data_IF_703793026909
#
_entry.id   IF_703793026909
#
_cell.length_a   1.000
_cell.length_b   1.000
_cell.length_c   1.000
_cell.angle_alpha   90.00
_cell.angle_beta   90.00
_cell.angle_gamma   90.00
#
_symmetry.space_group_name_H-M   'P 1'
#
loop_
_entity.id
_entity.type
_entity.pdbx_description
1 polymer ?
#
# COMPACT_ATOMS: atom_id res chain seq x y z
N UNK A 1 -18.56 -31.85 0.89
CA UNK A 1 -19.82 -31.79 -0.26
C UNK A 1 -20.20 -30.79 -0.64
N UNK A 2 -19.96 -29.79 -1.60
CA UNK A 2 -20.64 -28.64 -2.10
C UNK A 2 -21.33 -27.47 -1.13
N UNK A 3 -21.38 -26.38 -1.30
CA UNK A 3 -20.10 -25.36 -2.44
C UNK A 3 -21.15 -24.27 -1.97
N UNK A 4 -20.30 -23.26 -2.00
CA UNK A 4 -20.64 -21.48 -2.88
C UNK A 4 -19.88 -21.21 -3.28
N UNK A 5 -20.63 -20.78 -4.41
CA UNK A 5 -20.47 -20.18 -5.81
C UNK A 5 -19.56 -18.94 -5.68
N UNK A 6 -18.53 -18.98 -6.59
CA UNK A 6 -18.22 -18.03 -7.28
C UNK A 6 -18.67 -16.44 -7.54
N UNK A 7 -18.75 -15.60 -5.90
CA UNK A 7 -19.19 -14.37 -5.72
C UNK A 7 -17.99 -13.85 -5.32
N UNK A 8 -18.01 -12.12 -5.67
CA UNK A 8 -16.98 -12.01 -4.71
C UNK A 8 -17.20 -11.58 -3.52
N UNK A 9 -16.43 -12.15 -2.35
CA UNK A 9 -16.59 -11.96 -0.94
C UNK A 9 -15.70 -10.47 -0.87
N UNK A 10 -16.17 -9.57 -0.46
CA UNK A 10 -15.77 -8.37 -0.01
C UNK A 10 -15.62 -8.51 1.41
N UNK A 11 -14.13 -8.68 2.29
CA UNK A 11 -14.34 -8.76 3.15
C UNK A 11 -13.68 -7.36 3.76
N UNK A 12 -14.52 -6.98 4.40
CA UNK A 12 -13.97 -5.27 4.78
C UNK A 12 -13.39 -5.62 6.26
N UNK A 13 -12.32 -5.61 5.76
CA UNK A 13 -11.12 -5.94 7.20
C UNK A 13 -10.60 -4.11 7.90
N UNK A 14 -11.38 -4.17 8.86
CA UNK A 14 -11.00 -2.83 9.72
C UNK A 14 -10.19 -3.53 10.68
N UNK A 15 -8.69 -3.14 10.55
CA UNK A 15 -8.02 -3.41 11.32
C UNK A 15 -7.21 -2.19 12.49
N UNK A 16 -7.51 -2.22 13.93
CA UNK A 16 -6.74 -1.30 14.45
C UNK A 16 -5.86 -1.89 15.48
N UNK A 17 -4.70 -1.24 15.37
CA UNK A 17 -3.19 -1.46 16.13
C UNK A 17 -3.03 -0.59 16.99
N UNK A 18 -2.33 -1.06 18.41
CA UNK A 18 -2.12 -0.08 19.22
C UNK A 18 -0.17 -0.02 19.68
N UNK A 19 0.31 -1.35 19.20
CA UNK A 19 1.65 -2.22 19.79
C UNK A 19 1.95 -2.39 18.73
N UNK A 20 3.41 -3.24 19.05
CA UNK A 20 4.32 -3.98 18.05
C UNK A 20 3.38 -5.15 17.54
N UNK A 21 3.26 -4.78 16.14
CA UNK A 21 2.00 -5.96 15.39
C UNK A 21 2.75 -6.06 14.18
N UNK A 22 2.87 -7.46 14.11
CA UNK A 22 3.22 -8.68 12.54
C UNK A 22 1.53 -9.11 11.97
N UNK A 23 1.72 -9.06 10.58
CA UNK A 23 0.59 -9.63 9.61
C UNK A 23 0.88 -10.07 8.29
N UNK A 24 0.45 -10.95 8.14
CA UNK A 24 0.53 -11.47 6.77
C UNK A 24 -0.82 -12.12 6.29
N UNK A 25 -1.16 -11.64 5.16
CA UNK A 25 -2.54 -11.83 4.13
C UNK A 25 -2.51 -12.15 2.46
N UNK A 26 -3.08 -13.23 2.52
CA UNK A 26 -2.90 -13.45 1.12
C UNK A 26 -4.65 -13.19 0.09
N UNK A 27 -4.43 -12.67 -0.51
CA UNK A 27 -6.01 -12.79 -0.99
C UNK A 27 -6.43 -12.49 -3.12
N UNK A 28 -7.73 -12.97 -2.90
CA UNK A 28 -7.66 -13.41 -4.74
C UNK A 28 -9.06 -12.66 -5.20
N UNK A 29 -8.72 -11.62 -5.92
CA UNK A 29 -10.35 -11.32 -6.50
C UNK A 29 -11.05 -9.88 -6.37
N UNK A 30 -11.86 -9.07 -6.23
CA UNK A 30 -12.09 -8.24 -5.05
C UNK A 30 -11.48 -7.86 -3.51
N UNK A 31 -10.61 -7.62 -3.58
CA UNK A 31 -9.99 -6.37 -1.78
C UNK A 31 -10.28 -5.47 -1.45
N UNK A 32 -10.86 -4.84 -0.43
CA UNK A 32 -10.76 -3.34 -0.04
C UNK A 32 -10.58 -4.07 1.77
N UNK A 33 -9.35 -3.19 2.27
CA UNK A 33 -8.82 -3.22 3.51
C UNK A 33 -8.24 -1.54 3.89
N UNK A 34 -8.99 -1.25 5.16
CA UNK A 34 -9.07 -0.38 5.85
C UNK A 34 -7.68 -0.59 7.09
N UNK A 35 -6.35 0.20 7.40
CA UNK A 35 -6.38 -0.21 8.50
C UNK A 35 -5.69 1.33 9.13
N UNK A 36 -6.03 1.53 10.78
CA UNK A 36 -5.16 2.27 11.50
C UNK A 36 -4.23 1.71 12.43
N UNK A 37 -3.19 2.12 12.47
CA UNK A 37 -1.63 1.79 13.14
C UNK A 37 -1.18 3.06 13.65
N UNK A 38 -0.89 2.40 14.82
CA UNK A 38 0.32 3.32 16.38
C UNK A 38 0.99 2.08 16.78
N UNK A 39 2.69 2.94 16.81
CA UNK A 39 3.64 2.04 17.46
C UNK A 39 4.48 1.26 16.13
N UNK A 40 5.21 0.33 16.69
CA UNK A 40 5.94 -0.48 15.49
C UNK A 40 4.89 -1.64 14.68
N UNK A 41 4.69 -1.64 13.43
CA UNK A 41 4.15 -2.38 12.63
C UNK A 41 4.55 -2.66 11.32
N UNK A 42 4.73 -4.16 10.79
CA UNK A 42 5.62 -5.01 10.01
C UNK A 42 3.97 -5.75 9.58
N UNK A 43 3.66 -5.66 7.81
CA UNK A 43 3.01 -5.70 7.16
C UNK A 43 3.71 -6.26 5.97
N UNK A 44 2.97 -7.76 5.75
CA UNK A 44 3.04 -8.43 4.17
C UNK A 44 2.09 -8.69 3.42
N UNK A 45 1.92 -8.67 2.27
CA UNK A 45 0.79 -8.83 1.92
C UNK A 45 0.79 -9.51 0.33
N UNK A 46 0.46 -10.37 -0.30
CA UNK A 46 0.25 -10.96 -1.66
C UNK A 46 -1.47 -11.13 -1.94
N UNK A 47 -1.65 -10.23 -3.08
CA UNK A 47 -2.83 -9.72 -3.64
C UNK A 47 -3.01 -10.32 -5.59
N UNK A 48 -4.11 -10.92 -5.87
CA UNK A 48 -4.13 -11.11 -7.33
C UNK A 48 -5.62 -10.13 -7.07
N UNK A 49 -5.55 -9.63 -8.47
CA UNK A 49 -7.38 -9.06 -8.64
C UNK A 49 -7.34 -7.44 -8.71
N UNK A 50 -8.50 -6.84 -8.13
CA UNK A 50 -8.38 -5.55 -7.61
C UNK A 50 -8.77 -5.02 -6.02
N UNK A 51 -7.90 -4.65 -5.96
CA UNK A 51 -7.22 -4.48 -4.57
C UNK A 51 -7.07 -2.70 -4.22
N UNK A 52 -8.35 -2.52 -3.62
CA UNK A 52 -8.25 -1.23 -2.95
C UNK A 52 -7.99 -1.13 -1.29
N UNK A 53 -6.85 0.16 -0.80
CA UNK A 53 -5.79 -0.19 0.23
C UNK A 53 -5.79 1.08 0.69
N UNK A 54 -6.60 1.81 2.13
CA UNK A 54 -6.27 2.43 2.97
C UNK A 54 -5.40 2.51 3.88
N UNK A 55 -5.11 3.59 4.31
CA UNK A 55 -4.38 3.11 5.80
C UNK A 55 -3.81 4.45 6.70
N UNK A 56 -3.84 4.73 7.36
CA UNK A 56 -3.78 5.43 8.46
C UNK A 56 -2.61 5.24 9.26
N UNK A 57 -1.52 5.51 9.63
CA UNK A 57 0.05 4.92 10.24
C UNK A 57 0.28 6.37 11.26
N UNK A 58 0.67 5.91 12.49
CA UNK A 58 1.44 6.73 13.14
C UNK A 58 2.87 5.68 13.85
N UNK A 59 3.84 6.66 13.48
CA UNK A 59 5.04 5.24 14.51
C UNK A 59 6.15 4.94 13.26
N UNK A 60 6.41 3.47 13.83
CA UNK A 60 7.63 2.81 12.67
C UNK A 60 6.58 1.99 11.76
N UNK A 61 6.31 2.18 10.65
CA UNK A 61 5.60 0.92 9.36
C UNK A 61 6.45 0.33 8.65
N UNK A 62 6.99 -0.82 8.66
CA UNK A 62 7.58 -1.78 7.40
C UNK A 62 6.53 -2.36 6.69
N UNK A 63 5.99 -2.32 5.45
CA UNK A 63 5.31 -2.72 4.42
C UNK A 63 6.09 -3.33 3.17
N UNK A 64 5.96 -4.67 3.28
CA UNK A 64 5.62 -5.63 1.98
C UNK A 64 3.97 -5.44 1.24
N UNK A 65 4.65 -5.25 0.19
CA UNK A 65 3.81 -6.29 -0.97
C UNK A 65 3.90 -6.12 -2.10
N UNK A 66 3.62 -7.58 -2.57
CA UNK A 66 3.29 -8.18 -4.34
C UNK A 66 1.94 -8.05 -4.49
N UNK A 67 1.87 -7.17 -5.81
CA UNK A 67 0.49 -7.28 -6.17
C UNK A 67 0.08 -7.65 -8.03
N UNK A 68 -0.73 -8.63 -8.61
CA UNK A 68 -1.09 -8.65 -9.62
C UNK A 68 -2.37 -7.92 -10.46
N UNK A 69 -2.51 -7.18 -10.97
CA UNK A 69 -3.71 -6.67 -11.38
C UNK A 69 -3.67 -5.10 -11.34
N UNK A 70 -5.30 -4.69 -10.85
CA UNK A 70 -5.32 -3.15 -10.55
C UNK A 70 -5.13 -2.90 -9.12
N UNK A 71 -4.63 -1.65 -9.08
CA UNK A 71 -4.27 -1.58 -7.16
C UNK A 71 -4.14 -0.46 -7.12
N UNK A 72 -5.38 0.49 -5.89
CA UNK A 72 -5.33 1.70 -5.59
C UNK A 72 -5.01 1.28 -4.10
N UNK A 73 -3.91 2.59 -3.91
CA UNK A 73 -3.54 2.63 -2.28
C UNK A 73 -3.27 4.10 -2.10
N UNK A 74 -4.13 4.41 -1.20
CA UNK A 74 -4.27 5.71 -0.43
C UNK A 74 -3.44 5.67 1.58
N UNK A 75 -2.90 6.19 1.49
CA UNK A 75 -2.01 6.28 3.06
C UNK A 75 -1.31 7.81 3.34
N UNK A 76 -2.07 7.72 4.90
CA UNK A 76 -1.39 9.03 5.55
C UNK A 76 -0.53 8.30 6.86
N UNK A 77 0.62 9.03 6.68
CA UNK A 77 1.63 8.58 7.49
C UNK A 77 2.25 9.70 8.47
N UNK A 78 2.30 9.46 9.96
CA UNK A 78 3.39 10.44 10.51
C UNK A 78 4.18 9.32 11.97
N UNK A 79 5.18 9.62 10.60
CA UNK A 79 6.35 8.87 11.32
C UNK A 79 7.55 8.26 10.47
N UNK A 80 8.16 7.39 10.68
CA UNK A 80 8.86 6.39 9.79
C UNK A 80 8.39 5.54 8.99
N UNK A 81 8.20 5.75 7.95
CA UNK A 81 7.47 4.31 7.12
C UNK A 81 8.82 3.93 5.88
N UNK A 82 8.69 2.63 5.84
CA UNK A 82 9.60 1.91 4.96
C UNK A 82 8.82 0.67 4.15
N UNK A 83 8.48 0.74 2.76
CA UNK A 83 7.64 0.25 1.97
C UNK A 83 8.49 -0.25 0.57
N UNK A 84 8.26 -1.51 0.74
CA UNK A 84 8.63 -1.91 -0.71
C UNK A 84 7.71 -2.81 -0.94
N UNK A 85 7.34 -2.86 -2.27
CA UNK A 85 6.42 -2.67 -2.89
C UNK A 85 6.64 -3.88 -4.94
N UNK A 86 6.28 -4.70 -4.85
CA UNK A 86 5.72 -5.62 -6.56
C UNK A 86 4.96 -5.28 -6.77
N UNK A 87 4.36 -4.99 -7.97
CA UNK A 87 3.14 -4.79 -8.67
C UNK A 87 3.09 -5.28 -10.02
N UNK A 88 2.45 -5.99 -11.03
CA UNK A 88 2.37 -5.75 -12.60
C UNK A 88 0.61 -5.70 -12.47
N UNK A 89 0.86 -4.63 -13.60
CA UNK A 89 -0.59 -4.17 -14.05
C UNK A 89 -0.82 -2.93 -13.40
N UNK A 90 -1.84 -2.23 -13.06
CA UNK A 90 -2.13 -0.62 -13.30
C UNK A 90 -2.38 -0.44 -11.97
N UNK A 91 -1.44 0.66 -11.57
CA UNK A 91 -1.16 1.09 -10.30
C UNK A 91 -1.18 2.61 -10.12
N UNK A 92 -2.72 3.03 -9.01
CA UNK A 92 -2.85 4.33 -8.62
C UNK A 92 -2.12 4.49 -7.28
N UNK A 93 -1.47 5.73 -6.60
CA UNK A 93 -1.06 5.54 -5.27
C UNK A 93 -1.14 7.10 -5.33
N UNK A 94 -1.95 7.06 -4.14
CA UNK A 94 -1.90 8.46 -2.79
C UNK A 94 -0.98 8.22 -1.99
N UNK A 95 -0.30 9.47 -1.65
CA UNK A 95 0.58 8.95 0.03
C UNK A 95 1.20 10.65 0.34
N UNK A 96 0.41 10.79 1.43
CA UNK A 96 0.97 11.81 2.79
C UNK A 96 1.66 11.41 3.45
N UNK A 97 2.72 11.93 3.76
CA UNK A 97 3.40 11.28 4.59
C UNK A 97 4.90 12.67 5.34
N UNK A 98 4.50 12.68 6.83
CA UNK A 98 5.66 13.30 7.50
C UNK A 98 6.19 13.07 8.63
N UNK A 99 7.77 13.46 8.35
CA UNK A 99 8.93 13.13 8.45
C UNK A 99 9.57 12.11 8.06
N UNK A 100 9.97 10.54 7.42
CA UNK A 100 10.26 10.08 7.02
C UNK A 100 9.82 9.32 6.20
N UNK A 101 10.22 8.92 4.75
CA UNK A 101 9.30 8.11 4.39
C UNK A 101 10.77 7.52 2.82
N UNK A 102 10.74 6.60 2.98
CA UNK A 102 12.03 5.41 2.41
C UNK A 102 10.65 4.02 1.70
N UNK A 103 11.18 4.34 0.26
CA UNK A 103 10.13 3.82 -0.56
C UNK A 103 11.17 2.68 -1.71
N UNK A 104 10.80 1.79 -1.52
CA UNK A 104 11.38 0.27 -3.01
C UNK A 104 10.26 0.18 -3.95
N UNK A 105 10.09 0.10 -4.98
CA UNK A 105 9.24 -0.13 -5.89
C UNK A 105 9.41 -1.04 -7.11
N UNK A 106 9.30 -2.14 -7.63
CA UNK A 106 8.92 -2.01 -8.82
C UNK A 106 7.69 -2.31 -9.55
N UNK A 107 7.33 -1.81 -10.76
CA UNK A 107 6.03 -2.17 -11.20
C UNK A 107 6.23 -2.10 -12.56
N UNK A 108 5.40 -3.62 -12.80
CA UNK A 108 5.53 -3.72 -14.99
C UNK A 108 4.07 -3.32 -15.07
N UNK A 109 3.52 -2.24 -15.83
CA UNK A 109 2.92 -1.84 -16.61
C UNK A 109 2.87 -0.37 -15.94
N UNK A 110 1.11 0.23 -16.01
CA UNK A 110 1.36 1.63 -16.07
C UNK A 110 1.21 2.26 -14.38
N UNK A 111 1.74 2.96 -13.79
CA UNK A 111 2.18 3.71 -12.53
C UNK A 111 2.06 4.77 -12.45
N UNK A 112 0.71 5.06 -12.14
CA UNK A 112 0.35 6.83 -11.32
C UNK A 112 0.67 6.79 -9.60
N UNK A 113 0.93 7.57 -10.18
CA UNK A 113 1.29 8.51 -8.08
C UNK A 113 1.29 10.10 -8.10
N UNK A 114 0.45 10.52 -6.93
CA UNK A 114 0.40 11.82 -6.37
C UNK A 114 0.99 11.19 -5.06
N UNK A 115 2.20 12.63 -4.58
CA UNK A 115 2.57 12.85 -3.11
C UNK A 115 2.71 13.44 -3.08
N UNK A 116 2.60 13.72 -1.25
CA UNK A 116 3.05 15.31 -0.50
C UNK A 116 3.80 14.52 0.92
N UNK A 117 5.19 15.47 0.51
CA UNK A 117 5.97 14.58 1.78
C UNK A 117 6.16 16.15 2.68
N UNK A 118 6.34 16.36 3.94
CA UNK A 118 6.89 16.86 4.64
C UNK A 118 7.99 16.25 5.64
N UNK A 119 9.40 16.66 5.13
CA UNK A 119 10.74 16.09 5.52
C UNK A 119 11.27 15.38 4.69
N UNK A 120 12.52 13.91 5.06
CA UNK A 120 12.61 13.57 4.43
C UNK A 120 12.11 12.22 3.47
N UNK A 121 12.50 12.05 2.42
CA UNK A 121 11.98 10.78 1.34
C UNK A 121 12.76 10.54 0.59
N UNK A 122 13.18 9.31 0.63
CA UNK A 122 13.78 7.98 -0.13
C UNK A 122 13.23 7.73 -1.28
N UNK A 123 13.37 7.24 -2.59
CA UNK A 123 12.75 6.69 -3.25
C UNK A 123 13.72 6.03 -4.30
N UNK A 124 13.72 4.50 -4.27
CA UNK A 124 14.22 3.59 -5.41
C UNK A 124 13.08 3.06 -5.92
N UNK A 125 13.38 2.80 -7.43
CA UNK A 125 11.53 2.76 -8.31
C UNK A 125 12.40 2.10 -10.02
N UNK A 126 12.22 0.97 -10.40
CA UNK A 126 11.94 0.65 -11.40
C UNK A 126 10.34 0.49 -11.93
N UNK A 127 10.31 0.90 -13.22
CA UNK A 127 8.87 1.20 -13.64
C UNK A 127 9.36 0.69 -14.90
N UNK A 128 8.64 -0.22 -15.27
CA UNK A 128 8.53 -1.33 -16.73
C UNK A 128 7.26 -0.74 -17.29
N UNK A 129 7.06 0.26 -18.12
CA UNK A 129 5.74 0.60 -18.56
C UNK A 129 5.35 1.96 -18.62
N UNK A 130 4.29 2.82 -18.43
CA UNK A 130 4.13 3.84 -18.73
C UNK A 130 3.76 4.50 -17.02
N UNK A 131 4.77 5.81 -16.61
CA UNK A 131 4.82 6.18 -15.47
C UNK A 131 4.13 7.94 -15.75
N UNK A 132 3.60 8.09 -14.43
CA UNK A 132 2.57 9.12 -14.51
C UNK A 132 3.06 10.32 -12.38
N UNK A 133 3.91 10.81 -12.87
CA UNK A 133 3.92 11.36 -11.41
C UNK A 133 3.55 12.96 -11.07
N UNK A 134 2.61 13.10 -10.29
CA UNK A 134 2.27 14.48 -9.11
C UNK A 134 2.55 14.95 -8.02
N UNK A 135 3.17 16.08 -7.80
CA UNK A 135 3.74 15.96 -6.93
C UNK A 135 3.38 17.36 -6.39
N UNK A 136 3.22 17.71 -4.62
CA UNK A 136 3.20 19.12 -4.21
C UNK A 136 4.59 18.82 -3.03
N UNK A 137 4.82 19.78 -2.92
CA UNK A 137 6.01 20.60 -2.00
C UNK A 137 5.79 21.29 -1.32
N UNK A 138 5.08 21.41 -0.06
CA UNK A 138 4.68 22.83 0.52
C UNK A 138 5.99 22.86 1.38
N UNK A 139 6.40 24.13 1.67
CA UNK A 139 7.43 24.49 2.26
C UNK A 139 7.08 24.48 2.94
#
# INVERSE_FOLDING_TARGET
MYGESAGARVVPLLYVYKESVYKEAECRGRVYKEAECRGRVYKEAECRGRVYKEAECRGRVYKEAECRGRVYKEAECRGRVYKETECRGRVFKEAECRRVYTRKQSVEGEYTRKQSVEGEYTRKQSVEGEYTRKQSVEG
#
